data_IF_760691161395
#
_entry.id   IF_760691161395
#
_cell.length_a   1.000
_cell.length_b   1.000
_cell.length_c   1.000
_cell.angle_alpha   90.00
_cell.angle_beta   90.00
_cell.angle_gamma   90.00
#
_symmetry.space_group_name_H-M   'P 1'
#
loop_
_entity.id
_entity.type
_entity.pdbx_description
1 polymer ?
#
# COMPACT_ATOMS: atom_id res chain seq x y z
N UNK A 1 -119.21 -38.25 -7.65
CA UNK A 1 -118.19 -39.10 -7.93
C UNK A 1 -117.69 -39.68 -6.72
N UNK A 2 -117.36 -41.39 -6.09
CA UNK A 2 -117.50 -41.26 -4.72
C UNK A 2 -116.24 -40.86 -3.61
N UNK A 3 -117.14 -40.54 -2.30
CA UNK A 3 -116.40 -40.11 -1.45
C UNK A 3 -115.42 -41.03 -0.60
N UNK A 4 -114.62 -42.09 -1.43
CA UNK A 4 -113.35 -42.49 -1.21
C UNK A 4 -112.45 -41.49 -1.40
N UNK A 5 -112.50 -40.90 -2.96
CA UNK A 5 -111.66 -39.71 -3.60
C UNK A 5 -111.42 -38.72 -2.50
N UNK A 6 -112.51 -38.17 -2.00
CA UNK A 6 -112.27 -37.04 -1.19
C UNK A 6 -111.65 -37.34 0.05
N UNK A 7 -111.75 -38.61 1.07
CA UNK A 7 -110.83 -39.22 1.66
C UNK A 7 -109.79 -39.19 1.20
N UNK A 8 -109.13 -39.86 0.49
CA UNK A 8 -108.00 -39.79 -0.34
C UNK A 8 -107.09 -38.81 -0.73
N UNK A 9 -107.96 -37.10 -0.63
CA UNK A 9 -107.72 -36.19 -1.13
C UNK A 9 -106.86 -36.09 0.42
N UNK A 10 -107.93 -35.85 1.38
CA UNK A 10 -107.64 -35.40 2.84
C UNK A 10 -106.81 -35.99 3.51
N UNK A 11 -105.89 -37.27 3.18
CA UNK A 11 -105.61 -38.27 3.53
C UNK A 11 -103.30 -37.72 3.07
N UNK A 12 -103.79 -37.50 1.65
CA UNK A 12 -102.43 -36.85 1.22
C UNK A 12 -102.63 -35.29 1.63
N UNK A 13 -103.46 -35.08 1.91
CA UNK A 13 -102.99 -33.30 2.46
C UNK A 13 -102.29 -33.17 3.67
N UNK A 14 -103.37 -34.25 4.75
CA UNK A 14 -102.53 -34.58 5.93
C UNK A 14 -101.21 -35.16 6.53
N UNK A 15 -100.75 -35.79 5.13
CA UNK A 15 -98.98 -35.78 4.94
C UNK A 15 -98.29 -35.04 4.77
N UNK A 16 -98.79 -33.67 4.26
CA UNK A 16 -98.36 -32.63 4.22
C UNK A 16 -98.59 -31.52 4.91
N UNK A 17 -98.72 -31.25 5.92
CA UNK A 17 -98.83 -30.33 7.05
C UNK A 17 -98.35 -30.42 8.52
N UNK A 18 -97.20 -31.90 8.21
CA UNK A 18 -96.45 -32.24 9.54
C UNK A 18 -95.37 -32.27 8.88
N UNK A 19 -94.39 -31.31 8.76
CA UNK A 19 -93.22 -30.77 8.18
C UNK A 19 -92.02 -31.70 9.40
N UNK A 20 -92.55 -32.55 9.61
CA UNK A 20 -91.00 -33.58 9.68
C UNK A 20 -89.87 -33.73 8.75
N UNK A 21 -89.22 -32.46 8.73
CA UNK A 21 -87.33 -32.39 8.24
C UNK A 21 -87.19 -33.97 8.47
N UNK A 22 -86.89 -34.97 8.56
CA UNK A 22 -85.95 -36.34 8.90
C UNK A 22 -84.68 -35.60 8.48
N UNK A 23 -84.04 -35.70 9.66
CA UNK A 23 -82.46 -34.97 10.02
C UNK A 23 -81.49 -35.95 9.15
N UNK A 24 -81.18 -34.43 8.61
CA UNK A 24 -79.71 -34.31 7.37
C UNK A 24 -78.83 -35.47 8.06
N UNK A 25 -78.80 -35.06 9.28
CA UNK A 25 -77.39 -36.06 10.06
C UNK A 25 -77.92 -37.45 10.39
N UNK A 26 -77.45 -38.64 10.09
CA UNK A 26 -77.70 -39.90 10.22
C UNK A 26 -77.46 -39.89 11.85
N UNK A 27 -76.54 -39.20 12.39
CA UNK A 27 -76.69 -39.82 13.95
C UNK A 27 -77.71 -38.63 14.75
N UNK A 28 -78.21 -38.09 14.39
CA UNK A 28 -79.20 -37.24 14.73
C UNK A 28 -80.28 -38.36 15.50
N UNK A 29 -80.96 -38.06 16.74
CA UNK A 29 -83.02 -38.73 16.85
C UNK A 29 -83.42 -37.72 16.34
N UNK A 30 -83.63 -36.48 16.92
CA UNK A 30 -84.60 -35.04 16.39
C UNK A 30 -83.89 -33.80 16.34
N UNK A 31 -84.93 -33.19 14.99
CA UNK A 31 -84.45 -32.08 14.48
C UNK A 31 -85.59 -31.52 14.31
N UNK A 32 -85.67 -30.22 15.36
CA UNK A 32 -87.47 -30.30 15.85
C UNK A 32 -87.92 -28.61 14.59
N UNK A 33 -86.97 -27.66 14.55
CA UNK A 33 -86.81 -26.38 13.45
C UNK A 33 -86.43 -26.59 12.05
N UNK A 34 -85.24 -27.61 11.85
CA UNK A 34 -85.01 -27.09 10.86
C UNK A 34 -84.15 -28.99 10.60
N UNK A 35 -83.64 -29.02 9.43
CA UNK A 35 -83.20 -30.77 8.67
C UNK A 35 -81.71 -30.49 9.40
N UNK A 36 -81.00 -29.35 9.62
CA UNK A 36 -79.06 -29.54 10.12
C UNK A 36 -79.67 -28.85 11.81
N UNK A 37 -80.93 -29.03 12.56
CA UNK A 37 -81.10 -28.21 13.90
C UNK A 37 -81.02 -29.72 14.90
N UNK A 38 -80.16 -30.29 14.97
CA UNK A 38 -80.11 -31.48 15.94
C UNK A 38 -80.00 -31.37 17.48
N UNK A 39 -81.50 -31.60 17.90
CA UNK A 39 -80.96 -31.20 19.54
C UNK A 39 -80.41 -32.34 20.52
N UNK A 40 -80.65 -33.70 19.93
CA UNK A 40 -79.70 -34.87 20.41
C UNK A 40 -79.27 -36.00 19.59
N UNK A 41 -78.58 -36.67 20.09
CA UNK A 41 -77.81 -37.96 19.31
C UNK A 41 -77.91 -39.02 19.78
N UNK A 42 -77.44 -40.00 18.54
CA UNK A 42 -77.43 -41.39 19.11
C UNK A 42 -76.31 -41.63 20.00
N UNK A 43 -76.66 -43.03 21.06
CA UNK A 43 -75.62 -42.69 21.76
C UNK A 43 -74.20 -43.32 20.96
N UNK A 44 -73.01 -42.36 21.59
CA UNK A 44 -71.64 -42.95 21.33
C UNK A 44 -71.53 -41.32 20.31
N UNK A 45 -72.42 -40.44 19.86
CA UNK A 45 -72.06 -39.30 19.17
C UNK A 45 -72.49 -37.90 20.34
N UNK A 46 -71.63 -36.77 19.96
CA UNK A 46 -71.70 -35.75 20.83
C UNK A 46 -72.56 -34.74 20.04
N UNK A 47 -73.10 -33.60 20.77
CA UNK A 47 -73.81 -32.65 19.80
C UNK A 47 -72.88 -31.22 19.95
N UNK A 48 -72.68 -31.02 18.83
CA UNK A 48 -71.67 -29.47 18.43
C UNK A 48 -71.99 -29.29 17.39
N UNK A 49 -71.45 -28.02 17.89
CA UNK A 49 -71.78 -27.08 16.71
C UNK A 49 -70.68 -26.50 15.90
N UNK A 50 -71.21 -26.41 14.38
CA UNK A 50 -70.72 -26.87 13.26
C UNK A 50 -70.05 -24.96 12.91
N UNK A 51 -68.88 -24.99 12.49
CA UNK A 51 -68.26 -24.18 11.59
C UNK A 51 -68.75 -23.61 10.59
N UNK A 52 -69.76 -22.65 10.46
CA UNK A 52 -69.68 -21.86 9.47
C UNK A 52 -71.14 -21.85 8.97
N UNK A 53 -72.28 -22.19 9.53
CA UNK A 53 -73.40 -22.65 9.30
C UNK A 53 -74.42 -22.13 11.06
N UNK A 54 -73.58 -22.34 12.37
CA UNK A 54 -74.37 -21.90 13.41
C UNK A 54 -75.22 -23.22 13.82
N UNK A 55 -75.30 -24.15 13.26
CA UNK A 55 -75.96 -25.33 13.21
C UNK A 55 -75.94 -26.63 14.24
N UNK A 56 -76.32 -27.49 14.67
CA UNK A 56 -76.05 -28.17 15.38
C UNK A 56 -76.28 -29.70 14.85
N UNK A 57 -74.77 -30.48 14.98
CA UNK A 57 -74.67 -31.90 14.71
C UNK A 57 -74.22 -32.69 15.50
N UNK A 58 -74.11 -34.01 15.16
CA UNK A 58 -73.80 -35.18 15.61
C UNK A 58 -72.32 -35.72 15.51
N UNK A 59 -71.57 -34.94 16.38
CA UNK A 59 -69.70 -35.54 15.78
C UNK A 59 -69.52 -36.75 16.92
N UNK A 60 -68.65 -37.64 16.02
CA UNK A 60 -67.81 -38.88 17.26
C UNK A 60 -66.93 -37.70 17.96
N UNK A 61 -67.18 -38.23 19.34
CA UNK A 61 -66.77 -37.28 20.89
C UNK A 61 -64.69 -37.01 20.37
N UNK A 62 -64.22 -36.13 19.92
CA UNK A 62 -62.99 -35.63 20.18
C UNK A 62 -62.54 -35.01 21.34
N UNK A 63 -61.23 -35.65 21.86
CA UNK A 63 -61.02 -35.48 23.13
C UNK A 63 -60.43 -33.59 22.93
N UNK A 64 -60.76 -33.04 23.93
CA UNK A 64 -61.04 -31.53 24.32
C UNK A 64 -61.10 -30.77 23.33
N UNK A 65 -62.22 -30.92 22.24
CA UNK A 65 -63.16 -30.45 21.49
C UNK A 65 -64.06 -29.66 21.71
N UNK A 66 -63.97 -28.04 21.41
CA UNK A 66 -64.83 -27.27 21.61
C UNK A 66 -66.07 -27.06 20.33
N UNK A 67 -65.54 -27.18 19.11
CA UNK A 67 -66.36 -26.63 18.29
C UNK A 67 -65.97 -27.94 17.08
N UNK A 68 -66.75 -27.72 16.03
CA UNK A 68 -66.73 -29.01 15.22
C UNK A 68 -66.68 -28.12 13.93
N UNK A 69 -65.48 -28.68 12.92
CA UNK A 69 -65.83 -28.28 11.23
C UNK A 69 -66.51 -29.36 10.50
N UNK A 70 -67.40 -29.01 9.56
CA UNK A 70 -68.46 -29.99 8.81
C UNK A 70 -67.83 -31.37 8.12
N UNK A 71 -67.01 -31.50 8.38
CA UNK A 71 -66.16 -32.87 8.18
C UNK A 71 -66.13 -33.91 9.54
N UNK A 72 -66.20 -33.23 10.58
CA UNK A 72 -65.89 -33.89 11.29
C UNK A 72 -64.50 -33.80 12.11
N UNK A 73 -63.61 -32.83 11.84
CA UNK A 73 -62.62 -32.79 12.59
C UNK A 73 -63.03 -31.48 13.17
N UNK A 74 -62.08 -31.49 14.32
CA UNK A 74 -62.12 -29.94 15.23
C UNK A 74 -61.89 -28.81 15.12
N UNK A 75 -62.76 -27.90 15.07
CA UNK A 75 -62.50 -26.57 14.62
C UNK A 75 -61.55 -26.05 15.52
N UNK A 76 -62.66 -25.59 16.98
CA UNK A 76 -61.40 -25.15 18.02
C UNK A 76 -61.47 -26.37 19.16
N UNK A 77 -60.42 -25.67 19.92
CA UNK A 77 -60.01 -26.44 21.11
C UNK A 77 -60.39 -25.81 22.62
N UNK A 78 -60.32 -26.70 23.53
CA UNK A 78 -60.49 -25.98 24.87
C UNK A 78 -59.56 -25.90 25.27
N UNK A 79 -59.61 -24.37 26.42
CA UNK A 79 -58.14 -23.84 26.71
C UNK A 79 -56.90 -24.82 27.66
N UNK A 80 -55.75 -24.09 26.75
CA UNK A 80 -54.91 -25.45 26.81
C UNK A 80 -54.14 -26.24 26.51
N UNK A 81 -55.32 -26.42 25.24
CA UNK A 81 -55.35 -27.70 23.79
C UNK A 81 -54.88 -26.52 22.82
N UNK A 82 -54.70 -26.74 21.94
CA UNK A 82 -54.41 -25.73 20.22
C UNK A 82 -55.34 -27.09 19.42
N UNK A 83 -55.25 -26.18 17.92
CA UNK A 83 -55.98 -27.22 16.83
C UNK A 83 -54.25 -27.59 16.27
N UNK A 84 -54.23 -28.98 16.16
CA UNK A 84 -53.07 -29.33 15.24
C UNK A 84 -53.53 -31.16 14.15
N UNK A 85 -53.63 -30.43 12.54
CA UNK A 85 -54.12 -31.90 11.90
C UNK A 85 -55.54 -32.13 12.57
N UNK A 86 -56.67 -31.27 12.50
CA UNK A 86 -58.14 -31.37 13.00
C UNK A 86 -58.26 -32.16 14.21
N UNK A 87 -56.92 -32.71 15.27
CA UNK A 87 -56.81 -32.29 16.64
C UNK A 87 -56.69 -31.80 17.40
N UNK A 88 -57.33 -32.04 18.98
CA UNK A 88 -56.63 -31.09 19.35
C UNK A 88 -55.38 -31.90 20.75
N UNK A 89 -54.58 -30.95 20.31
CA UNK A 89 -53.02 -31.50 21.45
C UNK A 89 -52.76 -30.45 22.33
N UNK A 90 -52.31 -31.12 23.67
CA UNK A 90 -51.58 -30.01 24.73
C UNK A 90 -51.13 -29.39 24.50
N UNK A 91 -51.50 -28.11 24.89
CA UNK A 91 -50.10 -27.15 24.65
C UNK A 91 -48.79 -27.45 25.45
N UNK A 92 -47.76 -26.24 25.97
CA UNK A 92 -46.81 -27.40 26.52
C UNK A 92 -47.18 -26.47 28.04
N UNK A 93 -46.22 -26.84 28.98
CA UNK A 93 -47.00 -26.87 30.59
C UNK A 93 -46.70 -25.11 31.18
N UNK A 94 -48.00 -24.74 31.98
CA UNK A 94 -47.65 -23.21 32.59
C UNK A 94 -48.32 -22.26 31.09
N UNK A 95 -49.01 -23.02 29.54
CA UNK A 95 -49.23 -21.70 28.60
C UNK A 95 -50.58 -22.25 28.45
N UNK A 96 -51.64 -20.66 28.40
CA UNK A 96 -53.08 -20.75 27.88
C UNK A 96 -53.13 -21.29 26.54
N UNK A 97 -52.42 -20.64 25.73
CA UNK A 97 -52.75 -21.05 24.19
C UNK A 97 -51.66 -20.93 23.73
N UNK A 98 -51.51 -21.87 22.67
CA UNK A 98 -50.04 -22.28 21.49
C UNK A 98 -50.47 -22.06 20.67
N UNK A 99 -49.57 -21.58 19.85
CA UNK A 99 -49.52 -21.37 18.14
C UNK A 99 -49.37 -22.65 17.47
N UNK A 100 -48.80 -23.13 17.80
CA UNK A 100 -48.56 -24.72 17.53
C UNK A 100 -47.94 -25.43 18.71
N UNK A 101 -48.09 -27.12 18.36
CA UNK A 101 -47.61 -28.13 19.38
C UNK A 101 -46.08 -27.26 19.52
N UNK A 102 -45.54 -27.41 20.90
CA UNK A 102 -44.43 -26.61 21.12
C UNK A 102 -44.33 -25.23 21.39
N UNK A 103 -44.99 -24.35 20.88
CA UNK A 103 -44.70 -22.82 21.22
C UNK A 103 -45.88 -22.06 21.77
N UNK A 104 -45.56 -21.52 22.70
CA UNK A 104 -46.90 -20.90 23.62
C UNK A 104 -47.08 -19.66 23.18
N UNK A 105 -48.22 -18.81 22.96
CA UNK A 105 -47.99 -17.52 22.48
C UNK A 105 -49.48 -16.94 23.76
N UNK A 106 -49.71 -17.31 24.96
CA UNK A 106 -49.92 -16.62 26.19
C UNK A 106 -50.11 -17.59 27.06
N UNK A 107 -49.57 -16.94 28.40
CA UNK A 107 -49.37 -17.92 29.57
C UNK A 107 -50.57 -18.12 30.40
N UNK A 108 -50.88 -19.13 31.25
CA UNK A 108 -51.70 -19.69 31.78
C UNK A 108 -51.93 -18.43 33.68
N UNK A 109 -50.95 -18.03 33.59
CA UNK A 109 -50.77 -16.98 34.64
C UNK A 109 -49.78 -15.59 34.37
N UNK A 110 -50.62 -14.63 35.12
CA UNK A 110 -50.01 -13.26 34.49
C UNK A 110 -48.81 -12.45 34.76
N UNK A 111 -48.64 -13.30 36.01
CA UNK A 111 -47.16 -13.15 36.36
C UNK A 111 -46.40 -14.09 35.81
N UNK A 112 -46.38 -14.90 34.54
CA UNK A 112 -45.43 -16.05 34.21
C UNK A 112 -44.97 -14.85 32.92
N UNK A 113 -43.62 -15.10 32.26
CA UNK A 113 -43.59 -14.85 31.11
C UNK A 113 -42.72 -15.60 30.15
N UNK A 114 -43.27 -15.63 28.78
CA UNK A 114 -42.58 -16.10 27.71
C UNK A 114 -41.34 -16.58 27.79
N UNK A 115 -40.74 -17.69 27.87
CA UNK A 115 -39.26 -18.10 27.55
C UNK A 115 -38.34 -17.50 25.89
N UNK A 116 -37.42 -17.39 26.01
CA UNK A 116 -36.41 -17.05 25.07
C UNK A 116 -36.76 -17.87 23.89
N UNK A 117 -37.74 -19.06 23.71
CA UNK A 117 -37.96 -19.45 22.86
C UNK A 117 -39.60 -19.69 22.48
N UNK A 118 -40.07 -19.05 22.95
CA UNK A 118 -41.62 -19.36 23.58
C UNK A 118 -42.28 -20.74 23.82
N UNK A 119 -41.26 -21.85 24.21
CA UNK A 119 -41.11 -23.48 24.64
C UNK A 119 -42.08 -23.39 25.96
N UNK A 120 -42.42 -22.01 27.21
CA UNK A 120 -42.57 -22.56 28.31
C UNK A 120 -43.11 -21.26 28.76
N UNK A 121 -43.97 -21.03 29.64
CA UNK A 121 -44.24 -19.81 29.92
C UNK A 121 -43.29 -19.91 31.72
N UNK A 122 -42.44 -19.36 32.20
CA UNK A 122 -41.48 -18.78 33.26
C UNK A 122 -41.24 -17.55 34.05
N UNK A 123 -41.32 -17.65 35.30
CA UNK A 123 -41.20 -16.76 36.57
C UNK A 123 -39.80 -16.32 36.01
N UNK A 124 -39.76 -15.13 36.07
CA UNK A 124 -38.40 -14.22 35.78
C UNK A 124 -38.10 -13.34 36.73
N UNK A 125 -37.86 -13.29 37.74
CA UNK A 125 -38.09 -12.37 38.91
C UNK A 125 -36.08 -12.32 39.42
N UNK A 126 -35.36 -11.75 37.85
CA UNK A 126 -33.82 -11.71 38.33
C UNK A 126 -33.68 -10.40 38.00
N UNK A 127 -32.94 -9.49 38.74
CA UNK A 127 -32.71 -8.15 38.30
C UNK A 127 -31.99 -7.81 36.92
N UNK A 128 -32.58 -6.64 36.50
CA UNK A 128 -32.06 -6.54 35.40
C UNK A 128 -31.62 -7.36 34.31
N UNK A 129 -32.72 -8.05 34.15
CA UNK A 129 -33.01 -9.44 32.97
C UNK A 129 -33.78 -8.70 32.01
N UNK A 130 -33.76 -9.40 31.04
CA UNK A 130 -34.89 -8.54 29.77
C UNK A 130 -35.60 -9.97 29.20
N UNK A 131 -34.70 -11.26 29.08
CA UNK A 131 -35.51 -12.16 28.80
C UNK A 131 -35.17 -13.52 29.76
N UNK A 132 -36.13 -14.40 30.37
CA UNK A 132 -35.68 -15.73 31.05
C UNK A 132 -35.55 -17.21 29.91
N UNK A 133 -34.92 -17.67 30.42
CA UNK A 133 -34.95 -19.05 29.99
C UNK A 133 -35.76 -19.96 30.45
N UNK A 134 -35.61 -20.11 31.63
CA UNK A 134 -36.03 -20.87 32.59
C UNK A 134 -36.21 -20.14 34.00
N UNK A 135 -37.14 -20.69 34.76
CA UNK A 135 -38.07 -20.18 36.08
C UNK A 135 -36.52 -19.44 37.13
N UNK A 136 -36.27 -18.01 37.07
CA UNK A 136 -35.68 -16.95 37.58
C UNK A 136 -33.80 -17.28 37.44
N UNK A 137 -34.05 -18.11 36.15
CA UNK A 137 -32.44 -18.02 34.99
C UNK A 137 -32.99 -16.97 33.77
N UNK A 138 -31.87 -15.95 34.10
CA UNK A 138 -32.19 -14.83 32.86
C UNK A 138 -31.23 -15.89 31.91
N UNK A 139 -31.73 -15.14 30.33
CA UNK A 139 -31.18 -15.58 29.05
C UNK A 139 -30.44 -14.43 28.73
N UNK A 140 -31.16 -13.04 28.04
CA UNK A 140 -30.46 -12.09 27.99
C UNK A 140 -30.71 -10.57 29.10
N UNK A 141 -29.76 -10.37 29.52
CA UNK A 141 -29.41 -9.42 31.13
C UNK A 141 -29.56 -7.93 29.98
N UNK A 142 -29.89 -6.94 30.51
CA UNK A 142 -29.56 -5.89 30.45
C UNK A 142 -28.49 -5.20 29.94
N UNK A 143 -28.27 -4.09 29.19
CA UNK A 143 -26.87 -3.63 28.47
C UNK A 143 -26.33 -2.95 29.93
N UNK A 144 -24.99 -3.22 29.60
CA UNK A 144 -24.24 -3.07 30.68
C UNK A 144 -24.53 -4.26 31.73
N UNK A 145 -24.32 -5.33 31.38
CA UNK A 145 -24.91 -6.74 32.14
C UNK A 145 -24.63 -7.91 31.30
N UNK A 146 -23.94 -8.83 31.79
CA UNK A 146 -23.71 -10.00 31.39
C UNK A 146 -24.01 -11.33 32.15
N UNK A 147 -24.64 -12.31 31.57
CA UNK A 147 -24.86 -13.30 32.07
C UNK A 147 -23.87 -14.29 32.19
N UNK A 148 -24.13 -14.63 33.89
CA UNK A 148 -23.31 -15.95 34.71
C UNK A 148 -24.44 -16.99 34.92
N UNK A 149 -24.77 -17.67 34.61
CA UNK A 149 -24.97 -18.93 35.26
C UNK A 149 -26.51 -18.75 35.52
N UNK A 150 -27.30 -17.55 34.58
CA UNK A 150 -28.75 -17.46 34.72
C UNK A 150 -28.59 -15.42 35.88
N UNK A 151 -27.81 -15.38 36.55
CA UNK A 151 -27.57 -14.23 37.12
C UNK A 151 -26.84 -13.06 36.13
N UNK A 152 -27.48 -11.66 36.44
CA UNK A 152 -27.18 -10.82 35.68
C UNK A 152 -26.48 -9.81 36.26
N UNK A 153 -25.02 -9.69 36.02
CA UNK A 153 -23.92 -8.95 37.11
C UNK A 153 -22.98 -7.87 36.05
N UNK A 154 -23.23 -6.65 36.70
CA UNK A 154 -22.80 -5.63 35.57
C UNK A 154 -21.14 -5.55 35.66
N UNK A 155 -21.29 -4.90 34.89
CA UNK A 155 -19.55 -4.36 33.40
C UNK A 155 -19.21 -3.59 34.79
N UNK A 156 -18.13 -3.84 35.14
CA UNK A 156 -17.28 -3.00 35.84
C UNK A 156 -16.10 -2.01 35.03
N UNK A 157 -16.30 -2.33 33.60
CA UNK A 157 -15.52 -2.01 32.68
C UNK A 157 -16.06 -0.38 32.22
N UNK A 158 -14.79 0.81 32.90
CA UNK A 158 -15.81 2.14 31.86
C UNK A 158 -15.77 2.02 30.31
N UNK A 159 -16.72 2.61 30.21
CA UNK A 159 -16.88 2.83 28.30
C UNK A 159 -17.19 1.26 27.36
N UNK A 160 -17.67 0.22 28.17
CA UNK A 160 -17.81 -0.84 27.98
C UNK A 160 -19.68 -1.16 27.55
N UNK A 161 -20.25 -1.49 26.49
CA UNK A 161 -21.52 -2.12 27.02
C UNK A 161 -22.04 -3.08 27.31
N UNK A 162 -21.45 -4.35 26.71
CA UNK A 162 -21.62 -5.74 26.13
C UNK A 162 -20.10 -6.30 26.83
N UNK A 163 -20.60 -7.49 27.73
CA UNK A 163 -19.25 -8.06 28.16
C UNK A 163 -19.16 -9.84 28.00
N UNK A 164 -18.41 -10.15 27.79
CA UNK A 164 -18.68 -12.12 27.40
C UNK A 164 -18.47 -12.67 29.34
N UNK A 165 -17.00 -12.06 30.08
CA UNK A 165 -17.52 -12.55 30.97
C UNK A 165 -17.01 -11.14 32.31
N UNK A 166 -16.97 -11.54 33.52
CA UNK A 166 -16.15 -10.57 34.31
C UNK A 166 -15.04 -9.61 34.33
N UNK A 167 -15.37 -8.26 33.87
CA UNK A 167 -13.79 -7.95 33.64
C UNK A 167 -13.22 -7.95 31.80
N UNK A 168 -14.61 -9.06 31.45
CA UNK A 168 -14.01 -8.76 29.37
C UNK A 168 -15.19 -8.09 28.69
N UNK A 169 -14.82 -7.03 27.95
CA UNK A 169 -15.49 -6.43 27.01
C UNK A 169 -15.50 -6.96 25.78
N UNK A 170 -16.45 -6.87 25.08
CA UNK A 170 -16.55 -7.64 23.87
C UNK A 170 -17.15 -6.52 22.86
N UNK A 171 -17.70 -5.02 23.39
CA UNK A 171 -17.88 -4.11 22.60
C UNK A 171 -18.52 -3.12 23.82
N UNK A 172 -18.09 -1.57 23.04
CA UNK A 172 -17.86 -0.35 23.65
C UNK A 172 -18.79 0.09 23.34
N UNK A 173 -19.03 0.96 24.28
CA UNK A 173 -20.74 1.89 24.70
C UNK A 173 -20.44 3.03 23.47
N UNK A 174 -19.34 3.48 23.37
CA UNK A 174 -19.04 4.42 22.02
C UNK A 174 -18.68 3.92 20.71
N UNK A 175 -19.45 4.59 19.95
CA UNK A 175 -19.03 3.46 18.53
C UNK A 175 -18.03 3.79 17.87
N UNK A 176 -16.96 4.85 17.98
CA UNK A 176 -15.74 4.94 17.79
C UNK A 176 -14.82 4.46 18.94
N UNK A 177 -15.19 4.01 19.77
CA UNK A 177 -14.70 2.74 20.78
C UNK A 177 -14.04 1.20 20.53
N UNK A 178 -12.72 0.99 20.85
CA UNK A 178 -13.05 -0.88 20.50
C UNK A 178 -11.99 -1.69 21.23
N UNK A 179 -12.72 -2.72 21.80
CA UNK A 179 -12.16 -3.58 22.94
C UNK A 179 -10.87 -4.18 22.76
N UNK A 180 -9.91 -3.81 23.66
CA UNK A 180 -8.20 -4.29 23.85
C UNK A 180 -8.56 -5.83 23.36
N UNK A 181 -7.49 -6.01 23.13
CA UNK A 181 -7.26 -7.71 22.94
C UNK A 181 -7.72 -8.90 23.77
N UNK A 182 -7.46 -7.98 25.41
CA UNK A 182 -7.89 -8.85 26.85
C UNK A 182 -9.12 -8.63 27.01
N UNK A 183 -9.67 -7.18 26.30
CA UNK A 183 -11.07 -6.74 26.76
C UNK A 183 -11.20 -5.96 27.69
N UNK A 184 -9.90 -5.77 28.50
CA UNK A 184 -10.37 -4.96 29.99
C UNK A 184 -10.58 -3.35 29.71
N UNK A 185 -10.14 -3.23 28.03
CA UNK A 185 -9.96 -1.59 28.20
C UNK A 185 -11.06 -1.33 26.89
N UNK A 186 -12.09 -0.46 26.56
CA UNK A 186 -12.17 0.54 25.38
C UNK A 186 -11.27 1.37 24.95
N UNK A 187 -10.95 1.50 24.18
CA UNK A 187 -9.77 2.51 23.37
C UNK A 187 -10.70 3.30 22.00
N UNK A 188 -10.16 4.49 21.73
CA UNK A 188 -10.91 4.82 20.68
C UNK A 188 -10.23 4.05 19.50
N UNK A 189 -10.81 4.03 18.49
CA UNK A 189 -10.37 3.45 17.12
C UNK A 189 -9.04 4.18 16.08
N UNK A 190 -8.60 3.74 15.65
CA UNK A 190 -7.49 4.05 15.02
C UNK A 190 -7.57 4.18 13.35
N UNK A 191 -7.02 4.51 12.60
CA UNK A 191 -7.47 4.29 11.38
C UNK A 191 -6.53 3.27 11.00
N UNK A 192 -6.72 2.17 10.17
CA UNK A 192 -6.02 1.39 9.44
C UNK A 192 -5.07 0.30 10.61
N UNK A 193 -5.54 0.36 11.88
CA UNK A 193 -5.39 -0.64 13.14
C UNK A 193 -5.58 -2.07 12.93
N UNK A 194 -5.09 -3.06 13.36
CA UNK A 194 -6.06 -4.34 13.41
C UNK A 194 -5.99 -5.37 15.05
N UNK A 195 -5.43 -4.63 15.25
CA UNK A 195 -5.32 -5.29 17.14
C UNK A 195 -4.82 -3.97 17.98
N UNK A 196 -5.81 -3.95 18.93
CA UNK A 196 -5.73 -2.84 20.09
C UNK A 196 -5.32 -3.82 21.30
N UNK A 197 -4.56 -2.86 22.26
CA UNK A 197 -4.25 -3.41 23.48
C UNK A 197 -3.88 -2.00 24.47
N UNK A 198 -3.17 -2.33 25.46
CA UNK A 198 -2.96 -1.05 26.22
C UNK A 198 -2.77 0.02 25.85
N UNK A 199 -3.50 0.99 25.87
CA UNK A 199 -3.29 2.22 25.94
C UNK A 199 -3.94 2.67 24.07
N UNK A 200 -4.06 1.73 23.07
CA UNK A 200 -4.39 2.26 22.33
C UNK A 200 -3.96 1.12 21.16
N UNK A 201 -3.58 1.19 19.62
CA UNK A 201 -3.02 0.36 18.35
C UNK A 201 -1.91 -0.50 18.92
N UNK A 202 -1.86 -1.29 18.93
CA UNK A 202 -0.51 -2.49 18.91
C UNK A 202 0.08 -3.25 17.76
N UNK A 203 -1.20 -3.39 16.96
CA UNK A 203 -0.98 -4.18 15.63
C UNK A 203 -1.55 -2.95 14.18
N UNK A 204 -0.94 -3.03 13.19
CA UNK A 204 -1.32 -2.27 12.65
C UNK A 204 -1.58 -3.01 11.05
N UNK A 205 -2.50 -3.00 10.40
CA UNK A 205 -3.22 -3.90 9.15
C UNK A 205 -1.79 -3.92 8.31
N UNK A 206 -2.03 -4.89 7.02
CA UNK A 206 -0.57 -4.93 5.96
C UNK A 206 -0.79 -3.68 5.38
N UNK A 207 0.68 -3.13 5.00
CA UNK A 207 1.06 -1.81 4.31
C UNK A 207 1.07 -0.73 5.46
N UNK A 208 0.79 -1.09 6.77
CA UNK A 208 1.34 0.30 7.58
C UNK A 208 2.13 -0.26 8.67
N UNK A 209 2.76 0.51 9.46
CA UNK A 209 3.52 0.01 10.46
C UNK A 209 3.55 1.44 11.79
N UNK A 210 3.34 0.71 12.93
CA UNK A 210 2.87 1.32 14.46
C UNK A 210 4.18 2.32 14.54
N UNK A 211 3.78 3.66 14.34
CA UNK A 211 4.62 4.57 14.84
C UNK A 211 3.77 5.77 16.12
N UNK A 212 3.84 5.64 17.49
CA UNK A 212 3.55 5.89 18.29
C UNK A 212 2.22 4.91 18.69
N UNK A 213 0.95 5.16 18.95
CA UNK A 213 0.13 4.76 18.51
C UNK A 213 -1.00 4.88 17.29
N UNK A 214 -0.57 5.53 16.41
CA UNK A 214 -0.86 5.74 15.02
C UNK A 214 -0.46 4.60 14.42
N UNK A 215 -1.10 4.22 12.81
CA UNK A 215 -0.33 3.58 12.09
C UNK A 215 -0.22 4.33 10.55
N UNK A 216 0.90 4.34 10.38
CA UNK A 216 1.16 5.56 9.26
C UNK A 216 1.78 4.18 8.09
N UNK A 217 0.94 4.95 6.59
CA UNK A 217 1.05 4.46 5.58
C UNK A 217 2.81 4.20 4.89
N UNK A 218 3.12 2.88 4.17
CA UNK A 218 4.65 3.19 3.76
C UNK A 218 4.49 2.72 2.86
N UNK A 219 4.45 3.90 1.42
CA UNK A 219 4.19 3.50 0.45
C UNK A 219 5.55 2.98 -0.49
N UNK A 220 6.39 3.04 -0.06
CA UNK A 220 7.77 2.21 -0.62
C UNK A 220 8.00 1.42 -0.64
N UNK A 221 7.99 0.86 -1.89
CA UNK A 221 8.15 -0.49 -2.37
C UNK A 221 9.27 -1.67 -1.38
N UNK A 222 8.74 -3.10 -1.00
CA UNK A 222 9.84 -3.42 0.56
C UNK A 222 10.18 -2.80 1.55
N UNK A 223 9.12 -1.14 1.97
CA UNK A 223 9.53 -1.01 3.42
C UNK A 223 9.40 -2.13 4.68
N UNK A 224 9.42 -2.27 5.54
CA UNK A 224 9.15 -3.14 6.37
C UNK A 224 8.37 -2.25 7.57
N UNK A 225 9.06 -1.14 7.86
CA UNK A 225 8.68 -0.21 9.33
C UNK A 225 9.19 1.49 8.87
N UNK A 226 7.71 2.11 8.60
CA UNK A 226 8.16 3.79 9.06
C UNK A 226 7.44 4.19 10.04
N UNK A 227 8.11 5.22 10.38
CA UNK A 227 8.84 6.13 11.47
C UNK A 227 7.41 7.15 11.41
N UNK A 228 7.20 7.62 9.80
CA UNK A 228 6.73 8.59 8.97
C UNK A 228 6.35 8.45 7.41
N UNK A 229 5.31 9.08 6.87
CA UNK A 229 4.68 9.03 6.07
C UNK A 229 5.68 8.84 4.68
N UNK A 230 6.34 8.00 3.85
CA UNK A 230 7.05 8.14 2.96
C UNK A 230 8.53 8.21 3.46
N UNK A 231 8.41 7.97 4.61
CA UNK A 231 10.06 7.53 5.32
C UNK A 231 10.20 6.23 5.89
N UNK A 232 10.90 5.13 5.24
CA UNK A 232 11.46 3.76 5.32
C UNK A 232 12.52 3.74 6.16
N UNK A 233 12.41 3.22 7.83
CA UNK A 233 13.72 2.90 8.61
C UNK A 233 13.82 1.79 8.41
N UNK A 234 13.16 0.43 7.68
CA UNK A 234 13.61 -0.99 7.70
C UNK A 234 13.18 -1.24 6.78
N UNK A 235 13.79 -2.45 6.03
CA UNK A 235 13.90 -2.99 4.74
C UNK A 235 13.23 -4.28 4.47
N UNK A 236 12.55 -4.89 3.80
CA UNK A 236 12.21 -6.19 3.77
C UNK A 236 12.84 -6.88 3.25
N UNK A 237 13.63 -7.95 2.95
CA UNK A 237 14.21 -8.79 2.03
C UNK A 237 14.25 -9.33 0.72
N UNK A 238 14.49 -9.21 -0.29
CA UNK A 238 13.90 -9.35 -1.75
C UNK A 238 14.50 -10.49 -2.40
N UNK A 239 14.35 -11.34 -3.14
CA UNK A 239 14.58 -12.80 -3.45
C UNK A 239 15.65 -13.35 -2.50
N UNK A 240 15.65 -13.07 -0.92
CA UNK A 240 16.96 -13.17 -0.50
C UNK A 240 17.64 -12.48 -0.15
N UNK A 241 17.85 -11.72 -0.81
CA UNK A 241 18.64 -10.25 -0.75
C UNK A 241 18.51 -9.56 0.07
N UNK A 242 19.55 -9.42 1.18
CA UNK A 242 19.44 -8.32 2.12
C UNK A 242 19.26 -6.67 1.56
N UNK A 243 18.03 -6.12 2.06
CA UNK A 243 18.18 -4.40 1.93
C UNK A 243 18.41 -3.55 2.82
N UNK A 244 19.10 -2.73 2.20
CA UNK A 244 19.60 -1.34 3.37
C UNK A 244 18.41 -0.13 2.68
N UNK A 245 18.60 0.59 4.00
CA UNK A 245 17.36 2.16 4.46
C UNK A 245 18.88 2.99 3.04
N UNK A 246 17.89 3.94 1.96
CA UNK A 246 18.43 5.11 1.78
C UNK A 246 18.71 6.00 2.73
N UNK A 247 19.81 6.99 2.90
CA UNK A 247 19.93 7.88 3.45
C UNK A 247 19.39 8.95 3.69
N UNK A 248 17.88 9.32 2.36
CA UNK A 248 17.23 9.80 2.47
C UNK A 248 16.19 9.33 3.07
N UNK A 249 16.27 8.06 3.61
CA UNK A 249 14.47 7.04 3.76
C UNK A 249 13.58 6.48 2.69
N UNK A 250 13.98 6.95 1.35
CA UNK A 250 12.46 7.08 0.58
C UNK A 250 13.13 5.83 -0.23
N UNK A 251 13.66 4.81 0.11
CA UNK A 251 14.11 3.38 -1.12
C UNK A 251 14.35 2.12 0.31
N UNK A 252 14.51 1.52 -0.67
CA UNK A 252 15.02 0.30 0.30
C UNK A 252 15.38 -0.62 -0.77
N UNK A 253 17.11 -0.69 -0.87
CA UNK A 253 18.35 -0.89 -2.16
C UNK A 253 19.03 -2.16 -1.55
N UNK A 254 19.30 -2.50 -2.64
CA UNK A 254 20.26 -3.89 -2.31
C UNK A 254 21.44 -3.86 -1.74
N UNK A 255 21.91 -4.58 -0.14
CA UNK A 255 23.17 -4.42 0.41
C UNK A 255 24.33 -4.63 -0.46
N UNK A 256 25.08 -3.77 -0.39
CA UNK A 256 26.57 -3.70 -1.15
C UNK A 256 27.48 -4.14 -0.06
N UNK A 257 28.30 -5.19 0.08
CA UNK A 257 29.27 -5.83 0.58
C UNK A 257 30.15 -4.68 0.82
N UNK A 258 30.88 -4.16 2.15
CA UNK A 258 31.29 -3.17 2.40
C UNK A 258 30.97 -1.86 2.30
N UNK A 259 29.48 -1.82 2.10
CA UNK A 259 29.14 -0.47 2.01
C UNK A 259 28.31 0.25 3.24
N UNK A 260 28.35 1.16 3.34
CA UNK A 260 27.39 1.99 4.94
C UNK A 260 26.67 2.89 4.65
N UNK A 261 26.70 3.67 3.99
CA UNK A 261 26.01 4.57 2.47
C UNK A 261 25.03 4.40 1.40
N UNK A 262 23.70 4.79 1.36
CA UNK A 262 23.33 4.19 0.11
C UNK A 262 22.60 5.67 -0.52
N UNK A 263 22.61 5.90 -1.76
CA UNK A 263 21.50 6.49 -2.80
C UNK A 263 20.18 6.26 -2.52
N UNK A 264 19.13 7.34 -2.79
CA UNK A 264 17.85 6.02 -3.40
C UNK A 264 18.28 6.21 -4.38
N UNK A 265 19.14 6.32 -5.37
CA UNK A 265 19.17 4.87 -6.57
C UNK A 265 19.96 3.60 -6.57
N UNK A 266 20.32 3.30 -5.33
CA UNK A 266 21.02 2.52 -4.80
C UNK A 266 22.51 2.26 -4.97
N UNK A 267 22.94 3.32 -5.38
CA UNK A 267 24.40 3.54 -5.74
C UNK A 267 24.98 3.60 -3.82
N UNK A 268 26.33 3.10 -3.96
CA UNK A 268 27.08 3.45 -2.18
C UNK A 268 27.36 4.58 -2.78
N UNK A 269 27.21 5.37 -1.35
CA UNK A 269 27.32 6.75 -1.26
C UNK A 269 28.88 6.58 -0.37
N UNK A 270 29.07 5.51 0.65
CA UNK A 270 30.18 5.38 1.16
C UNK A 270 30.79 4.33 2.00
N UNK A 271 31.72 3.45 1.73
CA UNK A 271 32.23 2.36 1.90
C UNK A 271 33.12 2.12 2.96
N UNK A 272 33.04 1.59 3.57
CA UNK A 272 34.17 0.58 5.08
C UNK A 272 35.61 1.27 4.59
N UNK A 273 36.58 1.94 5.75
CA UNK A 273 37.91 1.97 5.35
C UNK A 273 38.27 1.13 4.80
N UNK A 274 39.20 1.38 3.70
CA UNK A 274 39.88 1.09 3.09
C UNK A 274 39.42 0.29 1.93
N UNK A 275 37.65 0.78 1.30
CA UNK A 275 37.35 0.55 0.12
C UNK A 275 36.65 2.12 -0.31
N UNK A 276 36.76 1.74 -1.55
CA UNK A 276 36.11 2.79 -2.15
C UNK A 276 35.06 2.19 -3.42
N UNK A 277 34.10 3.40 -3.67
CA UNK A 277 33.00 2.92 -4.52
C UNK A 277 33.47 2.85 -5.96
N UNK A 278 33.21 1.69 -7.06
CA UNK A 278 33.43 1.43 -8.29
C UNK A 278 33.00 2.40 -9.12
N UNK A 279 33.04 2.76 -10.29
CA UNK A 279 32.43 3.94 -11.46
C UNK A 279 30.87 3.12 -11.33
N UNK A 280 30.58 2.03 -10.88
CA UNK A 280 29.04 1.98 -11.51
C UNK A 280 28.14 2.51 -9.85
N UNK A 281 29.39 2.31 -8.59
CA UNK A 281 28.86 2.79 -7.22
C UNK A 281 27.85 1.28 -7.11
N UNK A 282 28.14 0.04 -7.70
CA UNK A 282 27.25 -1.10 -7.09
C UNK A 282 27.94 -1.47 -6.67
N UNK A 283 29.66 -1.64 -6.15
CA UNK A 283 31.14 -2.43 -5.49
C UNK A 283 31.38 -1.51 -5.02
N UNK A 284 32.17 -1.70 -3.60
CA UNK A 284 32.95 -1.01 -2.60
C UNK A 284 34.16 -1.95 -3.14
N UNK A 285 35.43 -1.46 -3.60
CA UNK A 285 36.53 -1.77 -4.00
C UNK A 285 37.37 -1.55 -3.10
N UNK A 286 38.12 -2.82 -2.58
CA UNK A 286 39.87 -2.37 -1.83
C UNK A 286 40.84 -1.38 -2.64
N UNK A 287 40.87 -0.42 -1.82
CA UNK A 287 41.67 0.80 -2.40
C UNK A 287 42.80 1.23 -1.66
N UNK A 288 43.84 0.96 -1.15
CA UNK A 288 45.05 1.23 -0.44
C UNK A 288 46.21 2.07 -1.36
N UNK A 289 46.00 2.11 -2.09
CA UNK A 289 46.89 3.07 -3.26
C UNK A 289 46.79 4.78 -2.66
N UNK A 290 47.68 4.99 -1.70
CA UNK A 290 48.40 6.76 -1.93
C UNK A 290 47.74 8.10 -2.34
N UNK A 291 46.65 8.86 -2.46
CA UNK A 291 46.31 9.72 -3.03
C UNK A 291 44.95 9.28 -3.86
N UNK A 292 44.81 7.82 -3.85
CA UNK A 292 43.68 7.81 -4.72
C UNK A 292 42.35 7.89 -4.30
N UNK A 293 40.96 8.26 -4.98
CA UNK A 293 40.16 8.81 -4.59
C UNK A 293 38.85 7.55 -4.97
N UNK A 294 39.84 6.88 -5.92
CA UNK A 294 38.65 5.42 -6.29
C UNK A 294 39.40 4.65 -7.12
N UNK A 295 39.11 3.60 -6.77
CA UNK A 295 39.85 2.16 -7.34
C UNK A 295 37.98 1.45 -8.09
N UNK A 296 38.51 1.33 -9.50
CA UNK A 296 37.54 -0.09 -10.08
C UNK A 296 37.98 -0.89 -9.92
N UNK A 297 39.45 -1.79 -9.76
CA UNK A 297 39.74 -2.63 -9.58
C UNK A 297 40.55 -2.63 -7.89
N UNK A 298 40.96 -4.25 -7.29
CA UNK A 298 41.59 -3.60 -5.81
C UNK A 298 43.16 -3.49 -6.56
N UNK A 299 43.52 -2.02 -5.86
CA UNK A 299 44.37 -1.15 -5.98
C UNK A 299 45.09 -0.76 -7.24
N UNK A 300 43.58 -0.43 -7.66
CA UNK A 300 44.47 -0.18 -9.39
C UNK A 300 43.49 1.32 -8.99
N UNK A 301 44.32 2.31 -9.10
CA UNK A 301 43.93 3.93 -9.12
C UNK A 301 42.82 4.00 -10.52
N UNK A 302 41.77 4.40 -10.14
CA UNK A 302 40.62 5.29 -11.21
C UNK A 302 40.33 6.24 -11.23
N UNK A 303 40.54 7.03 -10.58
CA UNK A 303 40.65 8.63 -10.55
C UNK A 303 40.99 8.68 -8.96
N UNK A 304 42.64 10.09 -9.03
CA UNK A 304 42.73 10.46 -7.96
C UNK A 304 42.18 11.40 -7.40
N UNK A 305 42.17 11.90 -6.08
CA UNK A 305 41.71 12.71 -4.51
C UNK A 305 42.11 14.10 -5.43
N UNK A 306 41.81 14.83 -5.31
CA UNK A 306 41.52 15.96 -5.58
C UNK A 306 43.75 16.91 -5.15
N UNK A 307 43.71 17.26 -6.44
CA UNK A 307 45.52 17.59 -6.50
C UNK A 307 45.81 16.77 -6.70
N UNK A 308 45.77 15.56 -6.61
CA UNK A 308 46.14 14.38 -7.42
C UNK A 308 46.42 14.04 -8.69
N UNK A 309 47.13 13.80 -9.74
CA UNK A 309 47.18 13.53 -11.07
C UNK A 309 47.53 11.54 -11.06
N UNK A 310 46.80 11.18 -12.10
CA UNK A 310 47.17 9.80 -12.16
C UNK A 310 47.82 9.92 -13.14
N UNK A 311 49.39 8.43 -12.59
CA UNK A 311 49.81 8.35 -13.95
C UNK A 311 49.69 7.24 -14.60
N UNK A 312 50.29 6.90 -15.88
CA UNK A 312 50.10 5.83 -16.59
C UNK A 312 50.59 4.01 -15.92
N UNK A 313 51.12 4.32 -14.91
CA UNK A 313 50.75 2.86 -13.76
C UNK A 313 49.69 2.87 -12.94
N UNK A 314 48.69 4.07 -13.04
CA UNK A 314 47.48 4.08 -12.02
C UNK A 314 47.87 4.11 -10.52
N UNK A 315 48.90 5.20 -10.58
CA UNK A 315 49.16 5.24 -9.38
C UNK A 315 49.01 6.82 -9.50
N UNK A 316 48.36 7.54 -7.95
CA UNK A 316 48.28 8.96 -7.93
C UNK A 316 49.78 9.74 -7.55
N UNK A 317 50.05 10.47 -8.45
CA UNK A 317 51.37 11.59 -8.23
C UNK A 317 51.02 12.82 -7.65
N UNK A 318 51.46 13.47 -6.91
CA UNK A 318 50.82 14.58 -6.21
C UNK A 318 51.02 15.61 -7.19
N UNK A 319 49.97 16.62 -7.75
CA UNK A 319 49.69 17.63 -8.52
C UNK A 319 50.30 18.65 -7.96
N UNK A 320 51.52 19.35 -8.75
CA UNK A 320 52.29 20.43 -8.02
C UNK A 320 51.26 21.92 -8.26
N UNK A 321 50.67 22.20 -7.23
CA UNK A 321 49.75 23.26 -7.54
C UNK A 321 50.28 24.59 -6.45
N UNK A 322 51.61 24.23 -6.59
CA UNK A 322 52.54 24.80 -5.97
C UNK A 322 53.40 25.87 -6.61
N UNK A 323 52.89 27.20 -6.59
CA UNK A 323 53.73 28.66 -7.45
C UNK A 323 55.44 28.26 -7.25
N UNK A 324 55.91 28.13 -8.87
CA UNK A 324 57.20 27.75 -9.34
C UNK A 324 57.80 26.82 -8.74
N UNK A 325 57.28 25.44 -8.27
CA UNK A 325 57.68 24.08 -8.17
C UNK A 325 57.82 23.63 -9.74
N UNK A 326 59.03 22.51 -9.39
CA UNK A 326 59.32 21.24 -10.33
C UNK A 326 58.53 20.33 -9.85
N UNK A 327 58.73 20.25 -8.70
CA UNK A 327 58.57 18.15 -8.33
C UNK A 327 58.16 18.86 -6.81
N UNK A 328 57.16 17.85 -6.49
CA UNK A 328 56.19 17.69 -5.15
C UNK A 328 56.57 16.38 -4.35
N UNK A 329 56.56 16.57 -2.70
CA UNK A 329 56.34 15.27 -2.02
C UNK A 329 55.15 15.01 -1.74
N UNK A 330 54.46 16.26 -1.14
CA UNK A 330 52.43 16.55 -1.49
C UNK A 330 52.01 17.36 -2.15
N UNK A 331 50.53 17.41 -2.46
CA UNK A 331 50.21 18.53 -3.31
C UNK A 331 50.76 19.95 -2.99
N UNK A 332 50.66 20.14 -1.79
CA UNK A 332 51.11 20.97 -0.81
C UNK A 332 52.44 21.58 -0.48
N UNK A 333 53.08 20.84 -0.98
CA UNK A 333 54.83 20.67 -0.52
C UNK A 333 55.74 20.22 -1.27
N UNK A 334 56.45 21.20 -2.03
CA UNK A 334 57.58 21.23 -2.98
C UNK A 334 58.92 20.43 -2.47
N UNK A 335 59.35 19.20 -3.53
CA UNK A 335 60.85 18.99 -3.14
C UNK A 335 61.72 19.70 -3.97
N UNK A 336 61.34 20.24 -5.06
CA UNK A 336 62.32 20.72 -6.00
C UNK A 336 61.72 22.03 -6.31
N UNK A 337 62.19 23.52 -6.13
CA UNK A 337 61.70 24.36 -7.45
C UNK A 337 62.32 24.79 -8.65
N UNK A 338 61.86 25.48 -9.68
CA UNK A 338 62.23 25.71 -10.87
C UNK A 338 63.31 26.51 -11.01
N UNK A 339 64.50 26.36 -11.43
CA UNK A 339 65.28 27.34 -11.53
C UNK A 339 65.06 28.75 -11.52
N UNK A 340 66.20 29.95 -10.61
CA UNK A 340 65.75 30.96 -9.80
C UNK A 340 64.94 30.93 -8.82
N UNK A 341 64.63 29.59 -8.16
CA UNK A 341 63.70 29.53 -7.15
C UNK A 341 64.73 28.88 -5.86
N UNK A 342 64.53 28.72 -4.40
CA UNK A 342 64.84 28.04 -3.38
C UNK A 342 64.16 27.53 -2.53
N UNK A 343 63.71 26.46 -1.95
CA UNK A 343 62.99 25.79 -1.47
C UNK A 343 63.13 26.18 0.07
N UNK A 344 62.27 26.98 0.74
CA UNK A 344 61.98 26.60 2.25
C UNK A 344 62.02 25.63 2.84
N UNK A 345 62.79 25.41 4.00
CA UNK A 345 62.95 24.49 4.85
C UNK A 345 62.05 24.50 5.84
N UNK A 346 61.14 25.69 5.95
CA UNK A 346 60.53 25.89 7.08
C UNK A 346 58.59 25.63 6.12
N UNK A 347 58.54 26.53 4.89
CA UNK A 347 57.35 26.11 4.30
C UNK A 347 56.99 25.57 3.03
N UNK A 348 58.29 24.87 2.82
CA UNK A 348 58.37 23.83 1.88
C UNK A 348 57.28 24.45 0.52
N UNK A 349 57.54 25.41 0.63
CA UNK A 349 57.09 26.58 -0.59
C UNK A 349 58.30 27.34 -1.55
N UNK A 350 58.43 27.69 -2.59
CA UNK A 350 59.35 28.32 -3.33
C UNK A 350 59.25 29.39 -3.35
N UNK A 351 60.85 30.23 -3.07
CA UNK A 351 61.16 31.42 -2.54
C UNK A 351 61.66 31.91 -4.16
N UNK A 352 61.69 33.31 -4.47
CA UNK A 352 62.42 33.49 -5.41
C UNK A 352 63.94 34.48 -5.09
N UNK A 353 64.93 34.16 -6.05
CA UNK A 353 66.03 33.89 -6.29
C UNK A 353 66.23 35.60 -6.39
N UNK A 354 67.14 36.78 -5.35
CA UNK A 354 66.84 38.38 -5.47
C UNK A 354 67.86 38.87 -6.74
N UNK A 355 68.83 37.97 -7.52
CA UNK A 355 69.46 37.69 -8.57
C UNK A 355 68.89 37.19 -9.79
N UNK A 356 68.14 37.78 -10.60
CA UNK A 356 67.71 37.24 -11.87
C UNK A 356 68.53 35.93 -12.48
N UNK A 357 70.31 36.41 -12.34
CA UNK A 357 71.07 35.19 -13.08
C UNK A 357 71.36 34.23 -12.20
N UNK A 358 70.94 34.28 -10.96
CA UNK A 358 70.92 32.75 -9.96
C UNK A 358 69.81 31.92 -10.43
N UNK A 359 70.90 30.56 -10.54
CA UNK A 359 70.11 29.21 -11.01
C UNK A 359 69.33 28.70 -9.30
N UNK A 360 70.57 28.49 -7.92
CA UNK A 360 70.04 28.04 -7.09
C UNK A 360 70.55 29.33 -5.92
N UNK A 361 69.66 30.08 -4.93
CA UNK A 361 69.96 30.54 -3.89
C UNK A 361 69.89 29.84 -2.56
N UNK A 362 70.32 30.27 -1.59
CA UNK A 362 70.23 30.09 0.05
C UNK A 362 68.55 30.27 0.13
N UNK A 363 67.92 29.44 0.23
CA UNK A 363 66.83 29.73 0.86
C UNK A 363 65.66 30.91 2.59
N UNK A 364 66.96 30.38 3.01
CA UNK A 364 66.94 31.40 4.54
C UNK A 364 67.51 32.84 4.01
N UNK A 365 68.27 32.66 2.79
CA UNK A 365 69.09 34.36 2.60
C UNK A 365 68.68 34.34 0.96
N UNK A 366 67.88 34.96 0.05
CA UNK A 366 67.23 35.04 -0.84
C UNK A 366 68.97 35.79 -1.55
N UNK A 367 68.86 36.40 -1.12
CA UNK A 367 70.23 37.38 -2.27
C UNK A 367 71.52 36.78 -1.99
N UNK A 368 72.24 35.25 -1.51
CA UNK A 368 72.79 34.41 -1.43
C UNK A 368 73.06 33.42 -2.83
N UNK A 369 73.26 34.19 -3.64
CA UNK A 369 73.34 32.90 -4.84
C UNK A 369 74.61 32.00 -4.91
N UNK A 370 73.79 30.54 -4.82
CA UNK A 370 75.03 29.34 -4.19
C UNK A 370 75.22 28.91 -6.10
N UNK A 371 74.43 29.12 -7.13
CA UNK A 371 74.56 28.53 -8.81
C UNK A 371 74.11 29.64 -9.32
N UNK A 372 75.46 30.06 -10.61
CA UNK A 372 74.76 30.82 -11.53
C UNK A 372 73.85 30.06 -12.70
N UNK A 373 73.13 30.92 -13.35
CA UNK A 373 72.96 30.29 -15.17
C UNK A 373 74.47 30.24 -15.78
N UNK A 374 74.32 28.93 -16.27
CA UNK A 374 75.78 29.10 -17.27
C UNK A 374 75.32 30.16 -18.65
N UNK A 375 76.16 30.78 -19.42
CA UNK A 375 75.67 31.94 -20.36
C UNK A 375 74.82 30.72 -21.65
N UNK A 376 75.24 29.39 -21.67
CA UNK A 376 74.53 28.65 -22.60
C UNK A 376 73.01 28.15 -22.24
N UNK A 377 72.54 28.34 -20.94
CA UNK A 377 71.16 28.26 -20.16
C UNK A 377 70.59 29.13 -20.41
N UNK A 378 71.19 30.72 -20.34
CA UNK A 378 70.66 31.80 -20.72
C UNK A 378 70.12 31.80 -22.18
N UNK A 379 69.57 31.29 -22.43
CA UNK A 379 69.13 31.08 -24.06
C UNK A 379 68.89 32.96 -25.00
N UNK A 380 70.36 33.41 -25.08
CA UNK A 380 70.09 34.64 -25.99
C UNK A 380 69.80 34.14 -27.29
N UNK A 381 68.58 33.69 -27.61
CA UNK A 381 68.07 33.47 -28.88
C UNK A 381 68.52 34.82 -29.97
N UNK A 382 69.50 35.64 -30.09
CA UNK A 382 69.40 36.60 -31.00
C UNK A 382 69.12 36.19 -32.25
N UNK A 383 67.87 35.80 -32.86
CA UNK A 383 67.50 35.05 -34.49
C UNK A 383 68.63 35.48 -35.32
N UNK A 384 69.61 34.06 -35.63
CA UNK A 384 70.81 34.70 -36.77
C UNK A 384 70.05 35.02 -38.32
N UNK A 385 70.84 35.90 -38.39
CA UNK A 385 70.55 36.85 -39.30
C UNK A 385 70.29 36.07 -40.88
N UNK A 386 70.34 35.15 -41.23
CA UNK A 386 69.65 34.28 -42.05
C UNK A 386 68.11 33.59 -41.99
N UNK A 387 67.65 34.28 -41.01
CA UNK A 387 66.28 33.77 -40.51
C UNK A 387 65.58 35.31 -40.99
N UNK A 388 66.00 36.40 -41.22
CA UNK A 388 65.52 37.50 -42.01
C UNK A 388 65.65 37.21 -43.72
N UNK A 389 66.87 36.43 -44.10
CA UNK A 389 67.06 36.37 -45.07
C UNK A 389 66.12 35.53 -46.21
N UNK A 390 65.42 34.45 -44.66
CA UNK A 390 64.45 33.34 -45.58
C UNK A 390 63.30 34.33 -45.66
N UNK A 391 62.25 34.94 -44.76
CA UNK A 391 61.48 36.05 -44.92
C UNK A 391 61.18 36.97 -45.77
N UNK A 392 62.45 37.11 -46.18
CA UNK A 392 62.51 38.10 -47.72
C UNK A 392 62.54 37.51 -48.82
N UNK A 393 62.84 36.46 -48.45
CA UNK A 393 62.66 35.32 -49.79
C UNK A 393 61.53 35.13 -50.09
N UNK A 394 60.77 34.40 -48.90
CA UNK A 394 59.70 34.04 -48.71
C UNK A 394 58.52 34.99 -49.42
N UNK A 395 58.77 36.55 -48.82
CA UNK A 395 57.55 37.83 -49.44
C UNK A 395 57.78 37.48 -51.05
N UNK A 396 59.17 37.79 -51.67
CA UNK A 396 59.68 38.09 -52.48
C UNK A 396 59.12 36.88 -53.42
N UNK A 397 59.01 35.58 -53.36
CA UNK A 397 58.19 34.25 -54.07
C UNK A 397 56.98 34.62 -53.63
N UNK A 398 55.67 35.22 -52.81
CA UNK A 398 54.41 35.70 -52.79
C UNK A 398 54.62 36.57 -53.93
N UNK A 399 54.76 37.50 -53.69
CA UNK A 399 54.77 38.53 -54.76
C UNK A 399 55.12 38.06 -56.18
N UNK A 400 55.76 37.11 -56.22
CA UNK A 400 56.13 36.52 -57.54
C UNK A 400 55.01 35.67 -58.11
N UNK A 401 54.98 34.92 -57.02
CA UNK A 401 53.52 33.95 -57.50
C UNK A 401 51.61 34.41 -57.76
N UNK A 402 51.95 35.89 -57.31
CA UNK A 402 50.57 36.56 -57.60
C UNK A 402 50.66 37.57 -58.48
N UNK A 403 51.98 37.98 -59.16
CA UNK A 403 52.15 38.67 -60.46
C UNK A 403 51.75 37.49 -61.74
N UNK A 404 52.71 36.24 -61.72
CA UNK A 404 52.58 35.39 -62.32
C UNK A 404 50.80 34.51 -62.67
N UNK A 405 49.92 34.86 -61.25
CA UNK A 405 48.36 34.46 -61.27
C UNK A 405 47.63 35.58 -62.54
N UNK A 406 48.23 36.83 -62.06
CA UNK A 406 47.57 38.08 -62.29
C UNK A 406 48.01 37.98 -64.35
N UNK A 407 49.08 37.35 -64.67
CA UNK A 407 49.46 37.34 -66.32
C UNK A 407 48.53 35.89 -66.67
N UNK A 408 48.65 34.89 -65.95
CA UNK A 408 47.78 33.90 -66.01
C UNK A 408 46.25 34.21 -66.22
N UNK A 409 45.29 35.18 -65.36
CA UNK A 409 43.94 35.87 -65.38
C UNK A 409 43.91 36.43 -66.37
N UNK A 410 44.52 37.65 -67.28
CA UNK A 410 45.08 38.39 -68.08
C UNK A 410 44.99 37.45 -69.60
N UNK A 411 45.06 36.30 -69.55
CA UNK A 411 45.59 35.40 -70.96
C UNK A 411 43.71 34.71 -71.51
N UNK A 412 42.58 34.97 -71.69
CA UNK A 412 41.84 34.70 -72.58
C UNK A 412 42.17 34.49 -74.02
N UNK A 413 40.91 33.72 -74.67
CA UNK A 413 40.85 32.41 -74.41
C UNK A 413 40.62 31.74 -75.65
N UNK A 414 40.58 30.05 -76.12
CA UNK A 414 40.25 29.67 -76.97
C UNK A 414 39.89 27.87 -75.88
N UNK A 415 38.63 27.69 -76.13
CA UNK A 415 38.08 26.58 -77.26
C UNK A 415 38.02 24.86 -77.40
N UNK A 416 37.09 24.17 -77.81
CA UNK A 416 37.18 23.29 -78.40
C UNK A 416 37.45 21.58 -77.18
N UNK A 417 37.06 20.37 -77.52
CA UNK A 417 35.88 20.27 -78.21
C UNK A 417 35.67 18.72 -77.23
N UNK A 418 34.49 18.35 -77.55
CA UNK A 418 33.88 16.64 -77.25
C UNK A 418 34.39 15.16 -77.60
N UNK A 419 34.67 14.29 -77.13
CA UNK A 419 34.47 13.15 -77.63
C UNK A 419 34.43 11.79 -76.69
N UNK A 420 33.83 10.86 -77.15
CA UNK A 420 33.54 9.82 -76.35
C UNK A 420 33.65 8.38 -77.08
N UNK A 421 34.39 7.69 -75.94
CA UNK A 421 33.98 6.05 -76.61
C UNK A 421 33.49 5.25 -75.23
N UNK A 422 33.23 4.33 -75.55
CA UNK A 422 32.82 2.83 -74.37
C UNK A 422 34.25 1.79 -74.17
N UNK A 423 34.18 1.23 -73.47
CA UNK A 423 34.09 -0.15 -73.13
C UNK A 423 33.68 -1.31 -72.32
N UNK A 424 33.26 -2.52 -72.98
CA UNK A 424 32.30 -3.13 -72.02
C UNK A 424 33.39 -4.60 -71.54
N UNK A 425 32.95 -5.05 -70.00
CA UNK A 425 33.16 -6.13 -69.75
C UNK A 425 32.86 -6.84 -68.42
N UNK A 426 32.24 -7.76 -67.87
CA UNK A 426 32.01 -8.04 -66.79
C UNK A 426 31.91 -9.55 -65.65
N UNK A 427 30.88 -9.21 -64.92
CA UNK A 427 31.05 -10.15 -63.21
C UNK A 427 32.37 -10.73 -62.71
N UNK A 428 32.53 -10.91 -61.74
CA UNK A 428 33.06 -11.41 -60.86
C UNK A 428 33.19 -11.05 -59.15
N UNK A 429 32.26 -11.35 -58.35
CA UNK A 429 31.52 -11.75 -57.50
C UNK A 429 32.95 -11.15 -56.58
N UNK A 430 33.18 -10.64 -55.07
CA UNK A 430 32.62 -10.96 -53.97
C UNK A 430 33.12 -9.84 -52.24
N UNK A 431 31.93 -9.37 -51.76
CA UNK A 431 32.46 -9.30 -49.95
C UNK A 431 33.59 -7.98 -49.82
N UNK A 432 32.97 -7.14 -49.23
CA UNK A 432 33.84 -6.08 -48.81
C UNK A 432 33.24 -4.75 -48.05
N UNK A 433 32.55 -4.62 -47.24
CA UNK A 433 31.73 -3.80 -46.28
C UNK A 433 33.11 -2.61 -45.90
N UNK A 434 32.71 -1.55 -46.06
CA UNK A 434 32.20 -0.58 -44.95
C UNK A 434 31.88 0.94 -45.26
N UNK A 435 30.85 1.70 -44.26
CA UNK A 435 31.33 3.06 -43.90
C UNK A 435 31.20 4.13 -45.15
N UNK A 436 29.94 4.73 -45.45
CA UNK A 436 29.99 5.87 -45.78
C UNK A 436 29.35 6.96 -44.39
N UNK A 437 30.18 8.41 -44.79
CA UNK A 437 29.43 9.48 -43.94
C UNK A 437 29.49 10.51 -44.76
N UNK A 438 28.17 10.97 -44.90
CA UNK A 438 27.82 12.63 -44.68
C UNK A 438 27.35 13.31 -43.33
N UNK A 439 27.65 14.38 -43.33
CA UNK A 439 28.09 15.59 -43.64
C UNK A 439 27.03 16.00 -43.57
N UNK A 440 26.79 17.25 -42.91
CA UNK A 440 26.35 18.90 -42.61
C UNK A 440 25.89 19.36 -41.42
N UNK A 441 26.91 20.39 -41.41
CA UNK A 441 27.05 21.91 -41.81
C UNK A 441 25.18 22.80 -40.82
N UNK A 442 25.95 23.84 -40.42
CA UNK A 442 26.84 24.34 -40.60
C UNK A 442 26.69 25.76 -39.37
N UNK A 443 28.18 26.45 -39.08
CA UNK A 443 28.50 27.94 -39.30
C UNK A 443 27.34 28.49 -38.01
N UNK A 444 27.45 29.59 -37.29
CA UNK A 444 29.02 30.30 -37.34
C UNK A 444 28.87 31.38 -36.58
N UNK A 445 29.91 31.75 -35.77
CA UNK A 445 30.17 33.16 -34.88
C UNK A 445 29.29 34.09 -34.58
N UNK A 446 30.11 35.09 -33.59
CA UNK A 446 30.72 35.52 -32.50
C UNK A 446 29.80 37.17 -31.89
N UNK A 447 30.74 37.85 -30.92
CA UNK A 447 31.93 37.35 -30.01
C UNK A 447 31.48 37.83 -28.58
N UNK A 448 32.82 38.39 -27.82
CA UNK A 448 32.77 39.04 -27.22
C UNK A 448 31.83 39.91 -25.96
N UNK A 449 31.92 40.38 -25.08
CA UNK A 449 31.34 41.90 -24.09
C UNK A 449 30.96 42.04 -22.80
N UNK A 450 32.04 41.66 -21.67
CA UNK A 450 32.42 42.69 -20.62
C UNK A 450 31.24 43.43 -20.20
N UNK A 451 31.12 42.94 -18.97
CA UNK A 451 30.51 43.80 -17.63
C UNK A 451 29.14 44.43 -16.65
N UNK A 452 29.73 44.24 -15.58
CA UNK A 452 28.68 44.62 -14.38
C UNK A 452 27.72 45.14 -14.25
N UNK A 453 27.08 44.65 -13.49
CA UNK A 453 26.35 45.91 -12.44
C UNK A 453 25.17 44.75 -11.12
N UNK A 454 25.12 45.49 -9.95
CA UNK A 454 24.50 45.00 -8.75
C UNK A 454 22.77 45.17 -8.76
N UNK A 455 21.96 44.71 -7.95
CA UNK A 455 20.76 45.28 -7.32
C UNK A 455 19.69 44.68 -8.31
N UNK A 456 18.45 44.65 -7.61
CA UNK A 456 18.20 44.58 -6.26
C UNK A 456 16.67 43.72 -6.53
N UNK A 457 15.91 43.57 -4.63
CA UNK A 457 15.17 43.94 -4.41
C UNK A 457 13.56 43.27 -5.10
N UNK A 458 12.51 42.59 -5.24
CA UNK A 458 11.28 42.20 -4.69
C UNK A 458 10.68 41.01 -5.06
N UNK A 459 10.14 40.30 -3.66
CA UNK A 459 8.88 40.54 -2.85
C UNK A 459 7.72 41.26 -3.80
N UNK A 460 6.88 39.98 -3.71
CA UNK A 460 5.45 39.69 -3.20
C UNK A 460 5.43 39.23 -2.22
#
# INVERSE_FOLDING_TARGET
>A
MSRRVLLKLLSVVALLSLGVSACKDPNCNSCPYAANDCRSCKPGYVNGQGYGNFEWMCFSPLPNCYTYKDNGLCHACNDGYTQFNGACVPCVSGCAMCETAGVCKYCAYSEDVLNNDASACVTCNVPNCVTCSQNDKCYQCAQGYYNLNGACIPCNIVGCSECTVSNICSKCADAKSVPTLDGKQCVTAVSNCEVYGDGGCSKCKSGYSLSGNQCVSCPIANCNMCSKPGQCDSCNAVNSVKQETSEDGKACVANIYKCTKYSSSGACTECVTGYTSDATGKKCVECSVDGCGRCDERNVCAACKDKYTLSSENKCIPGCDVENCFSCVTPNQCSACRGGFALSNVTKACVTCTDPKCKVCNADTPDVCMTFFTDAEMGKTTLKWWVWLLVAIGAAGVVALIIALILWCCRSPSMIEVEYEENYFDEGKSQGSSSRSGSESGSTTDDEGSSRSSGSLLRE
#
